data_IF_413349466164
#
_entry.id   IF_413349466164
#
_cell.length_a   1.000
_cell.length_b   1.000
_cell.length_c   1.000
_cell.angle_alpha   90.00
_cell.angle_beta   90.00
_cell.angle_gamma   90.00
#
_symmetry.space_group_name_H-M   'P 1'
#
loop_
_entity.id
_entity.type
_entity.pdbx_description
1 polymer ?
#
# COMPACT_ATOMS: atom_id res chain seq x y z
N UNK A 1 -3.53 -11.75 7.50
CA UNK A 1 -4.82 -11.78 6.51
C UNK A 1 -4.36 -10.26 6.48
N UNK A 2 -4.95 -9.61 4.70
CA UNK A 2 -4.49 -8.98 3.66
C UNK A 2 -5.97 -8.00 4.95
N UNK A 3 -6.26 -6.50 4.92
CA UNK A 3 -7.52 -6.10 5.06
C UNK A 3 -6.76 -4.91 3.90
N UNK A 4 -8.73 -4.30 3.11
CA UNK A 4 -8.56 -3.51 2.65
C UNK A 4 -8.28 -2.15 2.74
N UNK A 5 -7.71 -2.15 4.31
CA UNK A 5 -7.37 -0.73 4.71
C UNK A 5 -5.52 -0.89 4.07
N UNK A 6 -5.46 -1.96 3.76
CA UNK A 6 -3.59 -2.33 3.54
C UNK A 6 -3.55 -1.70 1.95
N UNK A 7 -4.50 -2.26 1.78
CA UNK A 7 -4.31 -1.75 -0.14
C UNK A 7 -4.19 -0.03 -0.40
N UNK A 8 -2.93 0.64 -0.29
CA UNK A 8 -2.87 1.70 -0.47
C UNK A 8 -1.75 1.89 -2.20
N UNK A 9 -1.93 2.93 -2.22
CA UNK A 9 -1.35 3.62 -3.61
C UNK A 9 0.37 2.78 -3.57
N UNK A 10 0.49 2.25 -4.80
CA UNK A 10 2.17 1.79 -4.42
C UNK A 10 2.41 0.11 -3.99
N UNK A 11 1.30 -0.06 -3.27
CA UNK A 11 1.09 -1.58 -2.33
C UNK A 11 1.50 -2.97 -3.76
N UNK A 12 2.27 -3.27 -3.25
CA UNK A 12 1.95 -5.34 -4.38
C UNK A 12 1.24 -6.15 -3.87
N UNK A 13 -0.03 -6.32 -4.65
CA UNK A 13 -1.32 -7.21 -4.53
C UNK A 13 -1.43 -8.59 -5.11
N UNK A 14 -1.41 -9.77 -4.44
CA UNK A 14 -2.29 -10.38 -4.89
C UNK A 14 -3.12 -11.28 -4.54
N UNK A 15 -3.98 -11.83 -5.78
CA UNK A 15 -5.00 -11.98 -5.50
C UNK A 15 -6.40 -11.34 -6.26
N UNK A 16 -6.03 -10.30 -6.92
CA UNK A 16 -7.04 -8.84 -7.29
C UNK A 16 -7.33 -9.61 -8.51
N UNK A 17 -5.83 -9.69 -9.64
CA UNK A 17 -6.03 -10.48 -11.15
C UNK A 17 -5.84 -11.84 -10.92
N UNK A 18 -5.92 -13.03 -10.90
CA UNK A 18 -5.67 -14.50 -9.96
C UNK A 18 -4.77 -14.24 -9.25
N UNK A 19 -3.61 -15.04 -9.48
CA UNK A 19 -2.41 -15.72 -8.20
C UNK A 19 -1.54 -14.62 -9.09
N UNK A 20 -1.17 -13.50 -9.78
CA UNK A 20 -0.37 -12.77 -10.90
C UNK A 20 -0.24 -11.29 -9.44
N UNK A 21 0.86 -10.82 -9.38
CA UNK A 21 1.29 -9.91 -8.48
C UNK A 21 0.69 -8.64 -9.40
N UNK A 22 0.25 -7.58 -9.07
CA UNK A 22 -0.10 -6.96 -9.12
C UNK A 22 0.13 -5.36 -8.32
N UNK A 23 0.49 -4.08 -9.19
CA UNK A 23 0.42 -3.41 -7.90
C UNK A 23 -0.42 -2.02 -8.44
N UNK A 24 -0.85 -1.84 -6.71
CA UNK A 24 -2.18 -0.96 -6.61
C UNK A 24 -1.77 0.72 -7.42
N UNK A 25 -2.32 1.00 -8.50
CA UNK A 25 -2.09 2.78 -8.79
C UNK A 25 -3.05 3.56 -8.69
N UNK A 26 -4.17 3.19 -8.08
CA UNK A 26 -5.47 3.91 -7.29
C UNK A 26 -6.34 3.27 -7.09
N UNK A 27 -6.80 4.24 -5.91
CA UNK A 27 -7.56 3.56 -4.72
C UNK A 27 -8.95 4.45 -4.33
N UNK A 28 -9.83 4.08 -4.39
CA UNK A 28 -11.62 5.01 -3.71
C UNK A 28 -12.36 3.89 -3.36
N UNK A 29 -12.64 4.83 -2.20
CA UNK A 29 -13.33 4.53 -0.70
C UNK A 29 -14.71 4.50 -1.08
N UNK A 30 -15.72 3.44 -1.34
CA UNK A 30 -17.13 3.75 -1.30
C UNK A 30 -17.25 3.16 -0.15
N UNK A 31 -17.65 4.42 0.66
CA UNK A 31 -18.01 4.05 2.14
C UNK A 31 -17.21 3.23 2.97
N UNK A 32 -17.73 2.18 3.60
CA UNK A 32 -17.19 1.60 4.43
C UNK A 32 -16.79 0.32 4.34
N UNK A 33 -17.58 -0.26 3.40
CA UNK A 33 -18.26 -1.60 2.67
C UNK A 33 -17.05 -2.02 1.53
N UNK A 34 -16.93 -1.31 0.52
CA UNK A 34 -16.37 -1.14 -0.74
C UNK A 34 -15.37 -0.11 -1.06
N UNK A 35 -14.09 -1.11 -1.81
CA UNK A 35 -12.95 -0.45 -2.18
C UNK A 35 -13.12 -0.46 -3.66
N UNK A 36 -13.36 0.57 -4.53
CA UNK A 36 -12.51 0.24 -5.91
C UNK A 36 -10.80 0.38 -5.94
N UNK A 37 -10.15 -0.41 -6.51
CA UNK A 37 -8.68 -0.23 -6.38
C UNK A 37 -8.41 -0.53 -8.50
N UNK A 38 -7.46 0.06 -8.87
CA UNK A 38 -6.89 0.52 -9.96
C UNK A 38 -5.70 -0.52 -10.11
N UNK A 39 -5.27 -1.34 -10.42
CA UNK A 39 -3.87 -2.05 -10.47
C UNK A 39 -3.57 -2.22 -12.29
N UNK A 40 -1.89 -2.32 -11.75
CA UNK A 40 -1.30 -2.43 -12.81
C UNK A 40 -0.22 -3.49 -13.10
N UNK A 41 -0.53 -4.78 -13.85
CA UNK A 41 0.55 -5.82 -13.98
C UNK A 41 1.67 -5.51 -14.41
N UNK A 42 2.81 -6.26 -13.73
CA UNK A 42 4.11 -6.04 -14.91
C UNK A 42 4.35 -6.58 -16.48
N UNK A 43 3.35 -5.89 -16.67
CA UNK A 43 3.29 -5.98 -18.54
C UNK A 43 2.78 -3.77 -18.74
N UNK A 44 1.99 -3.76 -17.40
CA UNK A 44 1.65 -2.00 -17.84
C UNK A 44 0.10 -2.74 -17.99
N UNK A 45 -0.25 -3.34 -18.46
CA UNK A 45 -1.97 -3.25 -18.06
C UNK A 45 -2.42 -2.92 -16.87
N UNK A 46 -3.54 -1.56 -17.46
CA UNK A 46 -4.46 -1.53 -16.30
C UNK A 46 -5.43 -2.23 -16.15
N UNK A 47 -6.20 -2.67 -15.06
CA UNK A 47 -7.29 -3.01 -14.65
C UNK A 47 -8.32 -2.50 -12.97
N UNK A 48 -9.53 -2.23 -13.67
CA UNK A 48 -10.16 -1.98 -12.30
C UNK A 48 -10.96 -3.08 -11.74
N UNK A 49 -11.65 -2.96 -10.27
CA UNK A 49 -11.95 -3.91 -9.66
C UNK A 49 -12.47 -3.17 -8.71
N UNK A 50 -13.72 -3.54 -8.34
CA UNK A 50 -14.71 -3.33 -6.41
C UNK A 50 -14.34 -4.69 -6.01
N UNK A 51 -13.79 -4.60 -4.34
CA UNK A 51 -12.84 -5.40 -3.86
C UNK A 51 -14.20 -5.04 -2.50
N UNK A 52 -14.92 -6.04 -1.95
CA UNK A 52 -15.67 -6.24 -0.81
C UNK A 52 -14.92 -6.60 0.43
N UNK A 53 -14.89 -6.35 2.16
CA UNK A 53 -14.60 -7.18 2.95
C UNK A 53 -14.37 -9.14 2.51
N UNK A 54 -15.53 -9.43 2.20
CA UNK A 54 -15.25 -10.86 1.85
C UNK A 54 -14.02 -11.30 1.22
N UNK A 55 -13.40 -10.08 0.58
CA UNK A 55 -12.65 -10.36 -0.74
C UNK A 55 -11.22 -10.23 -0.05
N UNK A 56 -11.27 -9.82 1.04
CA UNK A 56 -10.15 -9.82 2.12
C UNK A 56 -9.62 -10.97 2.17
N UNK A 57 -10.25 -12.24 2.00
CA UNK A 57 -9.66 -13.36 2.44
C UNK A 57 -9.05 -13.97 1.64
N UNK A 58 -9.05 -14.02 0.29
CA UNK A 58 -8.11 -13.99 -1.12
C UNK A 58 -6.94 -13.17 -1.41
N UNK A 59 -6.98 -12.26 -0.90
CA UNK A 59 -5.95 -11.19 -0.86
C UNK A 59 -4.38 -11.38 0.18
N UNK A 60 -3.82 -11.45 -0.42
CA UNK A 60 -2.09 -10.81 -0.09
C UNK A 60 -1.55 -10.08 -0.99
N UNK A 61 -1.02 -8.80 0.83
CA UNK A 61 -0.17 -7.71 0.27
C UNK A 61 1.12 -8.00 0.44
N UNK A 62 2.14 -8.47 -0.44
CA UNK A 62 3.21 -8.34 -1.09
C UNK A 62 4.35 -6.97 -0.77
N UNK A 63 4.49 -6.86 0.49
CA UNK A 63 5.46 -5.82 0.92
C UNK A 63 4.61 -4.35 1.05
N UNK A 64 4.12 -4.00 2.18
CA UNK A 64 4.05 -2.91 2.94
C UNK A 64 4.62 -1.68 2.77
N UNK A 65 5.63 -1.77 2.58
CA UNK A 65 6.78 -0.66 2.87
C UNK A 65 7.20 -0.52 1.12
N UNK A 66 6.97 0.75 0.76
CA UNK A 66 7.26 1.34 -0.85
C UNK A 66 8.73 1.82 -0.07
N UNK A 67 10.05 1.68 -1.13
CA UNK A 67 11.13 2.13 -0.84
C UNK A 67 11.11 3.57 -0.33
N UNK A 68 10.28 3.95 -0.06
CA UNK A 68 10.18 5.97 0.17
C UNK A 68 9.13 6.26 0.79
N UNK A 69 8.47 5.32 1.84
CA UNK A 69 7.98 5.19 2.85
C UNK A 69 8.18 6.27 4.36
N UNK A 70 7.61 6.74 4.63
CA UNK A 70 7.96 7.74 6.21
C UNK A 70 7.39 7.21 7.12
N UNK A 71 7.08 6.03 7.30
CA UNK A 71 6.93 5.12 8.61
C UNK A 71 8.39 4.81 8.92
N UNK A 72 9.48 5.47 9.02
CA UNK A 72 10.27 5.47 9.97
C UNK A 72 9.84 5.57 11.85
N UNK A 73 10.52 4.93 12.86
CA UNK A 73 10.26 5.78 13.86
C UNK A 73 10.39 7.20 14.37
N UNK A 74 9.70 7.60 14.82
CA UNK A 74 9.26 9.47 15.33
C UNK A 74 10.60 9.79 16.06
N UNK A 75 10.81 8.76 17.11
CA UNK A 75 11.55 9.24 18.08
C UNK A 75 13.16 8.85 17.35
N UNK A 76 13.24 8.27 16.66
CA UNK A 76 15.01 8.00 15.93
C UNK A 76 15.14 9.37 14.56
N UNK A 77 14.13 9.45 13.98
CA UNK A 77 13.69 10.80 13.10
C UNK A 77 14.17 12.25 13.49
N UNK A 78 13.43 12.30 15.38
CA UNK A 78 13.72 13.05 16.21
C UNK A 78 15.26 13.66 17.02
N UNK A 79 15.47 12.49 17.49
CA UNK A 79 16.94 11.83 17.50
C UNK A 79 18.46 12.67 16.60
N UNK A 80 17.86 12.32 15.50
CA UNK A 80 18.67 12.04 14.17
C UNK A 80 18.84 13.59 13.87
N UNK A 81 17.56 14.24 13.81
CA UNK A 81 17.04 15.87 13.75
C UNK A 81 17.79 16.98 14.81
N UNK A 82 17.88 15.87 16.13
CA UNK A 82 18.75 16.60 17.34
C UNK A 82 20.45 17.11 17.26
N UNK A 83 20.98 15.83 16.76
CA UNK A 83 22.15 15.51 16.61
C UNK A 83 22.75 16.51 15.62
N UNK A 84 21.61 16.30 13.96
CA UNK A 84 21.90 17.35 13.25
C UNK A 84 22.00 18.65 13.45
N UNK A 85 21.17 19.16 14.20
CA UNK A 85 21.48 20.45 14.61
C UNK A 85 22.53 20.81 15.55
N UNK A 86 22.69 19.81 16.18
CA UNK A 86 24.02 20.11 17.35
C UNK A 86 25.24 20.58 16.02
N UNK A 87 25.14 19.09 15.50
CA UNK A 87 26.13 19.44 14.13
C UNK A 87 26.24 20.32 13.76
N UNK A 88 25.28 21.38 13.18
CA UNK A 88 25.60 22.62 12.53
C UNK A 88 25.65 23.91 13.33
N UNK A 89 25.50 23.77 14.45
CA UNK A 89 25.48 25.19 15.61
C UNK A 89 26.95 25.29 15.77
#
# INVERSE_FOLDING_TARGET
MARLEDLTVGARVTGIVGDAPVTVVAVSWFGDMGLEVTVKDDRGQLSGQILYREDEARLAVSGAHLPWSFDADADDMRLASEAYRIHIA
#
